data_IF_751241170056
#
_entry.id   IF_751241170056
#
_cell.length_a   1.000
_cell.length_b   1.000
_cell.length_c   1.000
_cell.angle_alpha   90.00
_cell.angle_beta   90.00
_cell.angle_gamma   90.00
#
_symmetry.space_group_name_H-M   'P 1'
#
loop_
_entity.id
_entity.type
_entity.pdbx_description
1 polymer ?
#
# COMPACT_ATOMS: atom_id res chain seq x y z
N UNK A 1 20.26 3.75 42.83
CA UNK A 1 19.18 4.16 41.83
C UNK A 1 18.92 5.69 41.94
N UNK A 2 18.88 6.13 40.57
CA UNK A 2 18.83 7.60 40.48
C UNK A 2 17.57 7.70 39.68
N UNK A 3 16.64 8.67 40.39
CA UNK A 3 15.30 8.94 40.08
C UNK A 3 15.33 10.39 39.03
N UNK A 4 14.90 9.85 37.97
CA UNK A 4 14.99 11.21 37.12
C UNK A 4 13.55 11.87 37.68
N UNK A 5 14.03 13.05 38.41
CA UNK A 5 13.31 14.30 39.02
C UNK A 5 13.28 15.10 37.86
N UNK A 6 11.80 14.99 37.45
CA UNK A 6 11.29 16.39 36.02
C UNK A 6 11.20 17.61 37.02
N UNK A 7 12.30 18.83 36.32
CA UNK A 7 12.54 19.91 36.86
C UNK A 7 11.47 20.57 36.15
N UNK A 8 10.23 21.30 36.49
CA UNK A 8 9.49 21.96 35.75
C UNK A 8 9.76 23.02 36.15
N UNK A 9 9.39 23.92 35.19
CA UNK A 9 9.57 25.60 35.13
C UNK A 9 9.68 25.98 36.31
N UNK A 10 8.14 25.98 37.57
CA UNK A 10 8.47 26.70 38.92
C UNK A 10 9.78 26.16 39.83
N UNK A 11 9.97 24.83 39.39
CA UNK A 11 10.98 24.52 40.10
C UNK A 11 12.37 24.77 39.82
N UNK A 12 12.49 25.13 38.51
CA UNK A 12 13.28 26.03 37.87
C UNK A 12 13.72 27.39 38.20
N UNK A 13 12.63 28.43 38.96
CA UNK A 13 12.83 29.33 39.27
C UNK A 13 13.11 29.60 40.47
N UNK A 14 12.91 28.48 41.72
CA UNK A 14 13.29 28.37 42.92
C UNK A 14 14.65 28.19 42.82
N UNK A 15 14.98 27.61 42.04
CA UNK A 15 16.26 26.73 41.94
C UNK A 15 17.31 28.20 41.54
N UNK A 16 16.60 29.07 40.61
CA UNK A 16 17.19 29.74 40.04
C UNK A 16 17.85 31.05 41.16
N UNK A 17 16.69 31.28 41.61
CA UNK A 17 16.63 32.49 42.97
C UNK A 17 17.39 32.20 43.99
N UNK A 18 17.31 30.87 44.43
CA UNK A 18 18.23 30.26 45.59
C UNK A 18 20.19 30.46 45.54
N UNK A 19 20.21 30.19 43.75
CA UNK A 19 21.27 30.42 43.37
C UNK A 19 22.14 32.17 43.28
N UNK A 20 21.11 32.82 42.88
CA UNK A 20 21.02 34.42 43.20
C UNK A 20 21.47 34.89 44.84
N UNK A 21 20.47 34.18 45.10
CA UNK A 21 20.70 34.38 47.03
C UNK A 21 22.13 33.66 47.56
N UNK A 22 22.56 32.29 47.32
CA UNK A 22 23.68 31.59 48.19
C UNK A 22 24.71 31.58 47.37
N UNK A 23 24.62 32.05 45.93
CA UNK A 23 25.84 32.03 45.28
C UNK A 23 26.56 30.75 44.84
N UNK A 24 26.33 29.77 45.65
CA UNK A 24 26.87 28.21 45.79
C UNK A 24 26.24 27.08 45.33
N UNK A 25 26.54 26.63 44.02
CA UNK A 25 25.46 25.74 43.53
C UNK A 25 25.95 24.32 43.86
N UNK A 26 26.71 24.15 44.30
CA UNK A 26 26.67 23.30 45.21
C UNK A 26 25.56 23.22 46.42
N UNK A 27 25.52 24.04 47.39
CA UNK A 27 24.43 24.30 48.26
C UNK A 27 23.38 23.68 47.60
N UNK A 28 22.80 24.68 46.78
CA UNK A 28 21.45 23.92 46.05
C UNK A 28 21.11 23.01 45.48
N UNK A 29 22.08 22.41 44.85
CA UNK A 29 22.01 21.26 44.43
C UNK A 29 21.63 20.14 45.18
N UNK A 30 22.22 20.19 46.43
CA UNK A 30 21.88 19.40 48.00
C UNK A 30 20.53 19.79 48.06
N UNK A 31 19.97 20.81 48.34
CA UNK A 31 18.93 21.68 49.18
C UNK A 31 17.77 21.20 48.26
N UNK A 32 17.89 21.36 46.94
CA UNK A 32 16.38 20.54 46.35
C UNK A 32 16.89 19.41 45.67
N UNK A 33 17.23 18.11 46.22
CA UNK A 33 17.87 16.94 46.13
C UNK A 33 18.48 16.64 44.26
N UNK A 34 19.27 18.10 43.41
CA UNK A 34 18.92 17.67 42.18
C UNK A 34 20.68 17.72 41.89
N UNK A 35 21.21 16.83 41.28
CA UNK A 35 22.33 16.60 40.19
C UNK A 35 22.66 18.08 40.28
N UNK A 36 24.02 18.25 40.58
CA UNK A 36 24.81 18.77 40.74
C UNK A 36 24.88 19.82 38.97
N UNK A 37 25.48 18.59 37.79
CA UNK A 37 25.46 19.09 36.39
C UNK A 37 24.02 19.60 35.79
N UNK A 38 22.84 19.32 36.77
CA UNK A 38 21.72 19.81 35.84
C UNK A 38 21.41 21.58 36.61
N UNK A 39 21.64 21.69 37.72
CA UNK A 39 21.81 23.07 38.58
C UNK A 39 22.89 23.90 37.71
N UNK A 40 23.48 23.63 37.56
CA UNK A 40 24.58 23.86 36.59
C UNK A 40 24.40 24.46 35.43
N UNK A 41 23.95 23.49 34.71
CA UNK A 41 23.60 23.57 32.75
C UNK A 41 22.41 24.53 33.31
N UNK A 42 21.22 24.93 34.13
CA UNK A 42 20.36 25.67 34.11
C UNK A 42 20.72 26.98 34.55
N UNK A 43 21.57 27.24 35.15
CA UNK A 43 22.65 28.61 36.01
C UNK A 43 23.03 28.94 34.46
N UNK A 44 24.00 28.52 34.01
CA UNK A 44 24.69 28.52 33.08
C UNK A 44 23.79 29.60 31.76
N UNK A 45 22.58 28.51 31.31
CA UNK A 45 21.61 28.85 30.79
C UNK A 45 20.21 30.03 30.91
N UNK A 46 20.45 29.97 31.97
CA UNK A 46 19.62 31.94 32.46
C UNK A 46 20.87 32.97 32.52
N UNK A 47 21.63 32.78 32.59
CA UNK A 47 22.96 33.38 32.26
C UNK A 47 23.25 34.01 30.90
N UNK A 48 22.72 33.05 30.06
CA UNK A 48 22.98 33.25 28.50
C UNK A 48 21.67 33.83 28.28
N UNK A 49 20.40 33.24 28.68
CA UNK A 49 18.62 34.02 27.92
C UNK A 49 18.34 34.65 28.88
N UNK A 50 18.43 35.10 30.37
CA UNK A 50 17.75 35.79 31.08
C UNK A 50 16.18 35.48 31.62
N UNK A 51 15.93 33.83 30.74
CA UNK A 51 14.92 33.11 31.38
C UNK A 51 15.01 31.78 31.64
N UNK A 52 13.70 31.34 32.62
CA UNK A 52 13.49 30.24 33.74
C UNK A 52 13.18 29.24 32.72
N UNK A 53 12.23 29.40 32.03
CA UNK A 53 11.54 28.63 30.95
C UNK A 53 11.70 27.88 29.95
N UNK A 54 11.78 26.84 29.47
CA UNK A 54 12.12 26.49 28.05
C UNK A 54 11.91 26.83 27.05
N UNK A 55 12.82 27.59 26.14
CA UNK A 55 12.31 28.09 24.84
C UNK A 55 11.35 26.97 24.28
N UNK A 56 10.36 26.93 23.36
CA UNK A 56 9.78 26.43 22.82
C UNK A 56 10.83 26.07 21.37
N UNK A 57 11.15 25.08 21.61
CA UNK A 57 12.27 24.29 19.97
C UNK A 57 11.41 24.91 18.79
N UNK A 58 12.15 25.44 17.89
CA UNK A 58 11.88 26.02 17.13
C UNK A 58 11.13 24.92 16.12
N UNK A 59 9.80 24.98 15.94
CA UNK A 59 9.07 23.58 14.81
C UNK A 59 10.52 23.63 13.70
N UNK A 60 10.25 22.34 12.93
CA UNK A 60 10.75 22.66 11.25
C UNK A 60 9.70 23.29 10.63
N UNK A 61 10.57 24.31 9.44
CA UNK A 61 9.88 25.27 8.73
C UNK A 61 8.52 24.37 8.21
N UNK A 62 7.32 24.83 7.88
CA UNK A 62 6.28 23.89 7.33
C UNK A 62 6.73 24.03 5.99
N UNK A 63 6.29 22.63 5.86
CA UNK A 63 6.58 22.04 4.46
C UNK A 63 5.71 22.32 3.35
N UNK A 64 4.74 22.74 3.63
CA UNK A 64 2.99 22.55 2.82
C UNK A 64 2.48 24.20 2.85
N UNK A 65 2.32 24.66 1.94
CA UNK A 65 1.62 25.70 2.04
C UNK A 65 0.06 25.65 2.22
N UNK A 66 -0.99 26.51 2.23
CA UNK A 66 -2.09 26.03 2.83
C UNK A 66 -2.71 25.68 1.62
N UNK A 67 -3.05 26.00 0.70
CA UNK A 67 -3.46 25.14 -0.48
C UNK A 67 -2.94 23.68 -0.65
N UNK A 68 -1.78 23.15 -0.46
CA UNK A 68 -1.51 22.46 -0.32
C UNK A 68 -1.60 21.18 0.90
N UNK A 69 -2.42 21.68 1.93
CA UNK A 69 -3.33 21.18 3.51
C UNK A 69 -4.26 20.92 2.93
N UNK A 70 -4.70 21.93 1.96
CA UNK A 70 -6.37 21.72 1.85
C UNK A 70 -6.36 20.80 1.02
N UNK A 71 -5.87 20.73 0.20
CA UNK A 71 -5.59 19.26 -0.87
C UNK A 71 -5.22 17.69 0.22
N UNK A 72 -4.60 17.76 0.52
CA UNK A 72 -3.94 16.80 1.58
C UNK A 72 -5.48 16.22 2.40
N UNK A 73 -5.87 17.14 3.18
CA UNK A 73 -6.92 17.28 3.71
C UNK A 73 -8.36 16.46 3.13
N UNK A 74 -8.37 16.98 1.67
CA UNK A 74 -9.82 16.73 0.71
C UNK A 74 -9.28 15.19 0.55
N UNK A 75 -8.03 15.03 0.38
CA UNK A 75 -7.10 13.49 -0.27
C UNK A 75 -7.39 12.25 0.96
N UNK A 76 -7.06 12.70 1.82
CA UNK A 76 -7.14 11.98 3.21
C UNK A 76 -8.74 11.62 3.93
N UNK A 77 -9.61 12.27 3.29
CA UNK A 77 -10.48 12.43 3.68
C UNK A 77 -11.54 11.39 2.67
N UNK A 78 -11.07 11.73 1.13
CA UNK A 78 -11.11 10.86 0.33
C UNK A 78 -10.96 9.42 0.43
N UNK A 79 -9.47 9.30 0.82
CA UNK A 79 -8.59 7.95 0.77
C UNK A 79 -8.35 7.68 2.09
N UNK A 80 -8.87 6.96 3.16
CA UNK A 80 -8.30 6.93 4.43
C UNK A 80 -7.18 6.05 4.99
N UNK A 81 -6.77 5.58 3.74
CA UNK A 81 -5.84 4.88 4.18
C UNK A 81 -4.37 4.68 3.57
N UNK A 82 -3.84 6.08 2.87
CA UNK A 82 -2.46 6.72 2.24
C UNK A 82 -2.15 7.49 2.29
N UNK A 83 -0.61 7.61 2.76
CA UNK A 83 0.19 8.38 2.73
C UNK A 83 0.24 9.56 1.96
N UNK A 84 -0.08 10.75 1.99
CA UNK A 84 -0.31 11.77 0.80
C UNK A 84 1.13 12.22 -0.11
N UNK A 85 2.46 12.12 0.49
CA UNK A 85 3.80 12.12 -0.89
C UNK A 85 3.86 11.23 -1.48
N UNK A 86 3.51 10.06 -1.32
CA UNK A 86 3.44 8.80 -2.47
C UNK A 86 2.30 8.87 -3.26
N UNK A 87 1.18 8.65 -2.53
CA UNK A 87 -0.33 9.16 -3.35
C UNK A 87 0.73 10.25 -4.93
N UNK A 88 0.64 11.57 -4.31
CA UNK A 88 1.07 12.67 -4.87
C UNK A 88 2.20 12.24 -6.20
N UNK A 89 3.28 11.49 -6.24
CA UNK A 89 4.34 10.77 -6.61
C UNK A 89 3.70 9.62 -7.38
N UNK A 90 2.77 8.75 -7.41
CA UNK A 90 2.06 7.96 -7.94
C UNK A 90 1.26 8.35 -9.28
N UNK A 91 0.13 9.55 -8.57
CA UNK A 91 -0.53 10.38 -9.65
C UNK A 91 0.19 10.59 -10.70
N UNK A 92 1.34 11.71 -10.79
CA UNK A 92 2.34 12.14 -11.01
C UNK A 92 2.67 11.47 -12.68
N UNK A 93 3.20 10.27 -12.03
CA UNK A 93 3.56 9.32 -12.43
C UNK A 93 2.34 8.31 -13.66
N UNK A 94 1.47 8.27 -13.02
CA UNK A 94 0.12 7.89 -13.57
C UNK A 94 -0.36 8.70 -15.10
N UNK A 95 -0.39 9.78 -14.46
CA UNK A 95 -0.73 10.98 -15.66
C UNK A 95 0.39 11.06 -16.20
N UNK A 96 1.49 11.33 -16.00
CA UNK A 96 2.16 11.26 -17.38
C UNK A 96 2.36 10.16 -18.28
N UNK A 97 2.34 8.94 -17.79
CA UNK A 97 2.38 7.42 -18.58
C UNK A 97 0.69 7.45 -19.49
N UNK A 98 -0.27 8.16 -18.96
CA UNK A 98 -1.39 8.59 -19.71
C UNK A 98 -1.27 9.32 -20.64
N UNK A 99 -0.90 10.32 -20.50
CA UNK A 99 -0.71 11.04 -21.97
C UNK A 99 0.07 10.81 -22.55
N UNK A 100 1.64 10.04 -22.39
CA UNK A 100 2.68 9.34 -23.39
C UNK A 100 1.87 8.50 -24.08
N UNK A 101 0.65 8.00 -23.59
CA UNK A 101 0.22 6.93 -24.58
C UNK A 101 -1.70 7.61 -25.13
N UNK A 102 -1.61 8.69 -24.81
CA UNK A 102 -3.29 9.36 -24.78
C UNK A 102 -3.81 9.46 -26.37
N UNK A 103 -2.72 9.46 -27.05
CA UNK A 103 -2.73 9.28 -29.17
C UNK A 103 -2.77 7.64 -29.28
N UNK A 104 -2.19 6.56 -28.69
CA UNK A 104 -2.22 5.46 -29.21
C UNK A 104 -3.54 4.75 -29.64
N UNK A 105 -3.58 4.56 -30.45
CA UNK A 105 -5.25 3.87 -31.10
C UNK A 105 -5.15 2.58 -31.03
N UNK A 106 -5.83 2.08 -31.14
CA UNK A 106 -6.56 0.15 -31.16
C UNK A 106 -5.52 -0.96 -31.67
N UNK A 107 -4.67 0.00 -32.34
CA UNK A 107 -3.58 -1.21 -33.56
C UNK A 107 -2.36 -0.87 -32.76
N UNK A 108 -2.02 0.40 -32.05
CA UNK A 108 -1.07 0.50 -31.25
C UNK A 108 -0.92 -0.55 -30.19
N UNK A 109 -2.19 -0.47 -29.27
CA UNK A 109 -2.44 -1.20 -28.36
C UNK A 109 -2.31 -2.67 -28.72
N UNK A 110 -2.77 -3.34 -29.95
CA UNK A 110 -2.53 -4.78 -30.10
C UNK A 110 -1.31 -5.36 -30.31
N UNK A 111 0.01 -4.51 -30.38
CA UNK A 111 1.15 -4.84 -30.51
C UNK A 111 1.90 -5.23 -28.83
N UNK A 112 1.08 -4.99 -27.63
CA UNK A 112 1.29 -4.79 -26.43
C UNK A 112 0.52 -6.46 -25.92
N UNK A 113 1.54 -6.80 -25.28
CA UNK A 113 1.32 -8.13 -24.27
C UNK A 113 1.14 -7.51 -23.08
N UNK A 114 -0.21 -7.85 -22.15
CA UNK A 114 -0.23 -8.07 -21.15
C UNK A 114 -0.08 -8.45 -20.02
N UNK A 115 0.96 -8.71 -19.33
CA UNK A 115 1.46 -9.99 -18.33
C UNK A 115 1.15 -9.67 -16.49
N UNK A 116 0.61 -10.67 -16.05
CA UNK A 116 0.64 -10.16 -14.64
C UNK A 116 1.06 -11.83 -13.57
N UNK A 117 1.26 -11.95 -12.90
CA UNK A 117 0.96 -12.96 -11.68
C UNK A 117 -0.44 -13.09 -11.17
N UNK A 118 -1.00 -13.95 -10.71
CA UNK A 118 -2.30 -13.90 -9.82
C UNK A 118 -2.77 -15.29 -8.71
N UNK A 119 -2.86 -15.05 -7.93
CA UNK A 119 -2.78 -15.92 -6.81
C UNK A 119 -4.41 -16.55 -6.82
N UNK A 120 -4.61 -17.82 -6.95
CA UNK A 120 -5.57 -18.83 -6.59
C UNK A 120 -5.62 -19.72 -5.75
N UNK A 121 -7.08 -19.55 -4.69
CA UNK A 121 -6.98 -19.96 -3.18
C UNK A 121 -7.99 -21.13 -3.70
N UNK A 122 -7.43 -22.60 -2.48
CA UNK A 122 -8.86 -23.44 -2.85
C UNK A 122 -9.92 -23.04 -1.94
N UNK A 123 -9.70 -21.88 -0.95
CA UNK A 123 -10.85 -21.65 -0.01
C UNK A 123 -11.31 -20.17 -0.44
N UNK A 124 -12.08 -19.85 -0.99
CA UNK A 124 -12.72 -18.47 -1.23
C UNK A 124 -12.74 -17.41 -0.13
N UNK A 125 -10.94 -16.37 -0.72
CA UNK A 125 -11.04 -15.58 0.26
C UNK A 125 -12.11 -14.15 0.39
N UNK A 126 -12.81 -14.49 -0.54
CA UNK A 126 -13.93 -13.26 -1.02
C UNK A 126 -15.34 -13.14 -1.18
N UNK A 127 -15.99 -14.57 -0.31
CA UNK A 127 -17.34 -13.93 -0.07
C UNK A 127 -17.66 -13.73 1.60
N UNK A 128 -18.04 -12.10 1.35
CA UNK A 128 -18.42 -11.79 2.32
C UNK A 128 -20.20 -12.76 2.54
N UNK A 129 -19.48 -13.37 3.43
CA UNK A 129 -20.79 -14.08 4.14
C UNK A 129 -21.56 -13.93 4.95
N UNK A 130 -23.20 -13.41 4.28
CA UNK A 130 -23.91 -12.36 5.04
C UNK A 130 -24.45 -13.89 5.75
N UNK A 131 -24.56 -13.40 6.97
CA UNK A 131 -24.86 -14.35 8.23
C UNK A 131 -26.37 -13.95 8.28
N UNK A 132 -27.35 -14.21 8.20
CA UNK A 132 -28.87 -14.12 9.30
C UNK A 132 -28.95 -14.22 10.33
N UNK A 133 -28.57 -13.43 11.29
CA UNK A 133 -29.03 -13.47 12.66
C UNK A 133 -30.00 -12.46 13.58
N UNK A 134 -30.41 -12.92 15.29
CA UNK A 134 -30.79 -12.10 15.83
C UNK A 134 -30.20 -11.25 16.37
N UNK A 135 -31.07 -9.71 16.36
CA UNK A 135 -30.24 -8.88 16.79
C UNK A 135 -29.87 -8.89 18.20
N UNK A 136 -27.79 -8.09 18.68
CA UNK A 136 -27.86 -9.09 20.01
C UNK A 136 -26.75 -10.24 19.81
N UNK A 137 -27.19 -10.89 19.16
CA UNK A 137 -26.24 -12.28 19.04
C UNK A 137 -25.07 -12.71 18.28
N UNK A 138 -24.58 -11.44 18.32
CA UNK A 138 -22.91 -10.89 17.11
C UNK A 138 -21.69 -11.53 17.74
N UNK A 139 -21.86 -12.18 18.56
CA UNK A 139 -20.61 -13.26 19.37
C UNK A 139 -20.80 -14.43 19.55
N UNK A 140 -22.32 -15.24 19.14
CA UNK A 140 -22.59 -16.67 19.76
C UNK A 140 -22.01 -17.08 18.66
N UNK A 141 -20.95 -18.32 18.91
CA UNK A 141 -20.04 -19.19 18.50
C UNK A 141 -20.83 -19.50 17.17
N UNK A 142 -22.44 -20.19 16.96
CA UNK A 142 -22.89 -20.38 15.93
C UNK A 142 -23.37 -18.83 15.06
N UNK A 143 -22.82 -18.06 14.89
CA UNK A 143 -22.93 -17.23 14.41
C UNK A 143 -21.44 -16.36 14.22
N UNK A 144 -20.13 -17.01 14.52
CA UNK A 144 -18.87 -16.67 14.42
C UNK A 144 -18.53 -17.63 13.27
N UNK A 145 -17.85 -17.52 12.07
CA UNK A 145 -17.03 -18.23 11.42
C UNK A 145 -15.73 -18.08 11.45
N UNK A 146 -15.25 -19.77 11.98
CA UNK A 146 -13.39 -18.77 11.68
C UNK A 146 -12.44 -19.16 10.60
N UNK A 147 -12.00 -18.14 10.03
CA UNK A 147 -10.96 -18.52 9.15
C UNK A 147 -9.82 -18.39 9.35
N UNK A 148 -9.24 -19.37 8.21
CA UNK A 148 -7.84 -19.09 8.33
C UNK A 148 -7.09 -18.01 7.60
N UNK A 149 -5.88 -17.47 8.77
CA UNK A 149 -5.16 -16.23 8.14
C UNK A 149 -4.14 -16.52 6.35
N UNK A 150 -4.34 -17.60 6.14
CA UNK A 150 -3.10 -18.53 4.92
C UNK A 150 -4.25 -19.65 4.48
N UNK A 151 -4.78 -19.72 3.94
CA UNK A 151 -5.58 -20.49 3.18
C UNK A 151 -4.47 -21.41 2.93
N UNK A 152 -4.68 -22.96 3.23
CA UNK A 152 -3.60 -24.05 3.02
C UNK A 152 -4.14 -24.43 1.44
N UNK A 153 -3.33 -24.61 0.33
CA UNK A 153 -3.97 -23.86 -1.32
C UNK A 153 -3.85 -23.55 -1.99
N UNK A 154 -3.07 -22.17 -1.95
CA UNK A 154 -3.38 -21.43 -3.23
C UNK A 154 -2.28 -21.79 -3.75
N UNK A 155 -1.84 -21.60 -5.03
CA UNK A 155 -0.87 -21.33 -6.69
C UNK A 155 -1.21 -20.23 -7.07
N UNK A 156 0.05 -19.88 -7.67
CA UNK A 156 0.91 -18.82 -8.32
C UNK A 156 0.45 -19.11 -9.80
N UNK A 157 0.00 -17.89 -10.51
CA UNK A 157 0.01 -18.27 -11.71
C UNK A 157 0.77 -17.39 -12.60
N UNK A 158 1.19 -17.22 -13.87
CA UNK A 158 1.24 -16.39 -14.46
C UNK A 158 0.91 -16.38 -16.30
N UNK A 159 0.41 -15.87 -16.66
CA UNK A 159 0.07 -15.69 -18.24
C UNK A 159 0.09 -13.75 -18.69
N UNK A 160 0.33 -14.27 -20.17
CA UNK A 160 -0.14 -12.27 -20.70
C UNK A 160 -1.34 -12.70 -21.91
N UNK A 161 -1.66 -11.57 -22.48
CA UNK A 161 -3.21 -11.65 -23.10
C UNK A 161 -2.28 -10.52 -24.38
N UNK A 162 -3.12 -10.47 -25.46
CA UNK A 162 -2.77 -9.70 -26.48
C UNK A 162 -3.91 -9.69 -27.00
N UNK A 163 -4.34 -8.32 -28.32
CA UNK A 163 -5.08 -8.42 -29.25
C UNK A 163 -4.80 -9.79 -30.41
N UNK A 164 -5.85 -10.66 -30.61
CA UNK A 164 -5.96 -11.96 -31.35
C UNK A 164 -4.98 -13.27 -30.26
N UNK A 165 -4.73 -12.93 -29.44
CA UNK A 165 -3.48 -13.92 -28.61
C UNK A 165 -3.63 -13.74 -27.12
N UNK A 166 -3.12 -15.02 -26.73
CA UNK A 166 -2.42 -15.44 -24.99
C UNK A 166 -1.58 -16.29 -24.90
N UNK A 167 -1.16 -16.14 -24.16
CA UNK A 167 0.13 -17.15 -23.49
C UNK A 167 -0.63 -18.17 -22.94
N UNK A 168 -0.34 -19.34 -22.78
CA UNK A 168 -0.30 -20.69 -21.89
C UNK A 168 -0.02 -20.46 -20.80
N UNK A 169 -1.00 -20.48 -19.99
CA UNK A 169 -0.96 -20.43 -17.83
C UNK A 169 0.08 -21.04 -17.72
N UNK A 170 0.45 -20.39 -17.08
CA UNK A 170 2.38 -21.15 -16.60
C UNK A 170 1.82 -20.94 -15.06
N UNK A 171 2.33 -22.21 -14.81
CA UNK A 171 1.92 -22.55 -12.84
C UNK A 171 3.33 -22.31 -12.65
N UNK A 172 3.22 -21.46 -11.45
CA UNK A 172 4.59 -21.69 -10.21
C UNK A 172 4.54 -22.61 -9.24
N UNK A 173 5.18 -23.54 -9.53
CA UNK A 173 5.00 -24.83 -8.10
C UNK A 173 6.05 -24.25 -7.15
N UNK A 174 6.05 -24.59 -6.63
CA UNK A 174 6.81 -24.05 -4.93
C UNK A 174 8.20 -24.37 -5.09
N UNK A 175 8.57 -22.79 -4.49
CA UNK A 175 10.14 -22.20 -4.42
C UNK A 175 9.93 -20.49 -4.02
N UNK A 176 10.72 -19.32 -3.51
CA UNK A 176 10.69 -18.55 -4.05
C UNK A 176 11.01 -18.00 -5.62
N UNK A 177 10.23 -17.51 -6.04
CA UNK A 177 10.54 -17.11 -7.55
C UNK A 177 11.44 -16.06 -7.44
N UNK A 178 13.03 -17.00 -7.66
CA UNK A 178 14.57 -16.39 -7.52
C UNK A 178 14.08 -15.29 -8.95
N UNK A 179 14.01 -14.11 -9.28
CA UNK A 179 14.37 -13.75 -10.50
C UNK A 179 14.71 -14.38 -11.54
N UNK A 180 15.74 -14.94 -11.89
CA UNK A 180 16.15 -15.63 -12.50
C UNK A 180 15.76 -16.80 -13.04
N UNK A 181 14.26 -17.82 -12.49
CA UNK A 181 13.49 -18.67 -12.89
C UNK A 181 12.24 -18.04 -13.66
N UNK A 182 12.13 -16.80 -13.29
CA UNK A 182 11.26 -15.94 -13.68
C UNK A 182 11.56 -15.06 -15.17
N UNK A 183 13.04 -14.96 -15.24
CA UNK A 183 13.45 -14.87 -16.13
C UNK A 183 13.82 -16.07 -17.89
N UNK A 184 13.93 -17.16 -16.66
CA UNK A 184 14.03 -18.40 -18.00
C UNK A 184 13.25 -19.00 -18.68
N UNK A 185 12.24 -19.29 -17.24
CA UNK A 185 10.92 -19.68 -17.37
C UNK A 185 9.68 -19.02 -18.47
N UNK A 186 9.80 -17.29 -17.79
CA UNK A 186 8.58 -16.56 -18.27
C UNK A 186 8.94 -15.68 -18.89
N UNK A 187 9.91 -14.65 -19.26
CA UNK A 187 10.69 -13.66 -19.94
C UNK A 187 11.22 -14.21 -21.30
N UNK A 188 12.05 -14.97 -20.87
CA UNK A 188 13.04 -15.29 -22.08
C UNK A 188 11.93 -16.12 -22.89
N UNK A 189 11.17 -16.27 -23.01
CA UNK A 189 10.29 -17.38 -23.80
C UNK A 189 9.23 -16.27 -24.22
N UNK A 190 8.62 -15.41 -24.07
CA UNK A 190 7.49 -14.93 -24.41
C UNK A 190 7.10 -13.17 -24.31
N UNK A 191 8.86 -12.77 -23.85
CA UNK A 191 9.06 -11.10 -23.59
C UNK A 191 10.03 -10.59 -24.29
N UNK A 192 9.44 -10.20 -25.71
CA UNK A 192 11.11 -9.94 -26.49
C UNK A 192 11.53 -8.79 -25.93
N UNK A 193 10.66 -7.59 -25.64
CA UNK A 193 10.49 -6.03 -25.81
C UNK A 193 9.79 -5.76 -24.56
N UNK A 194 10.35 -5.05 -23.53
CA UNK A 194 9.88 -4.56 -22.15
C UNK A 194 9.24 -3.14 -22.69
N UNK A 195 7.86 -2.46 -22.72
CA UNK A 195 7.35 -1.57 -22.43
C UNK A 195 6.96 -1.29 -20.78
N UNK A 196 7.45 -0.09 -20.15
CA UNK A 196 7.45 0.34 -18.87
C UNK A 196 5.76 0.23 -18.65
N UNK A 197 5.72 -0.38 -17.13
CA UNK A 197 4.69 -0.48 -16.83
C UNK A 197 4.43 0.90 -15.74
N UNK A 198 3.35 1.17 -15.50
CA UNK A 198 3.71 2.02 -14.13
C UNK A 198 3.02 1.11 -13.05
N UNK A 199 3.61 1.53 -12.03
CA UNK A 199 4.15 0.95 -10.62
C UNK A 199 2.47 1.59 -9.60
N UNK A 200 1.91 0.34 -9.47
CA UNK A 200 0.96 0.39 -8.27
C UNK A 200 -0.61 0.67 -8.90
N UNK A 201 -0.49 0.10 -10.15
CA UNK A 201 -2.18 0.64 -11.20
C UNK A 201 -2.53 -0.86 -12.06
N UNK A 202 -3.30 -1.67 -11.04
CA UNK A 202 -3.43 -2.54 -11.86
C UNK A 202 -4.94 -2.28 -12.31
N UNK A 203 -5.36 -0.84 -12.39
CA UNK A 203 -6.46 -0.44 -13.26
C UNK A 203 -6.02 -0.25 -14.67
N UNK A 204 -5.38 -0.21 -14.87
CA UNK A 204 -4.68 0.19 -15.94
C UNK A 204 -3.43 -1.12 -16.48
N UNK A 205 -3.79 -2.23 -15.67
CA UNK A 205 -3.72 -3.78 -16.51
C UNK A 205 -4.75 -4.40 -16.51
N UNK A 206 -4.82 -4.69 -17.72
CA UNK A 206 -6.58 -5.74 -18.72
C UNK A 206 -6.26 -6.79 -17.65
N UNK A 207 -5.14 -7.34 -18.03
CA UNK A 207 -5.19 -9.03 -17.18
C UNK A 207 -5.68 -8.97 -16.15
N UNK A 208 -5.80 -8.11 -15.16
CA UNK A 208 -6.71 -8.07 -13.56
C UNK A 208 -8.41 -8.10 -13.90
N UNK A 209 -8.66 -7.92 -15.02
CA UNK A 209 -10.04 -8.02 -15.14
C UNK A 209 -10.37 -9.60 -15.99
N UNK A 210 -9.39 -10.30 -16.35
CA UNK A 210 -9.23 -11.44 -16.72
C UNK A 210 -9.11 -12.77 -15.86
N UNK A 211 -8.30 -12.36 -14.60
CA UNK A 211 -8.19 -12.66 -13.61
C UNK A 211 -9.29 -12.87 -12.71
N UNK A 212 -9.92 -11.91 -12.62
CA UNK A 212 -11.47 -12.25 -12.09
C UNK A 212 -12.46 -12.84 -12.70
N UNK A 213 -12.72 -12.56 -14.32
CA UNK A 213 -13.09 -13.95 -15.41
C UNK A 213 -13.01 -15.21 -15.27
N UNK A 214 -11.89 -15.53 -14.83
CA UNK A 214 -11.13 -16.60 -14.40
C UNK A 214 -11.25 -17.33 -13.02
N UNK A 215 -11.22 -16.23 -12.16
CA UNK A 215 -11.79 -16.75 -10.49
C UNK A 215 -13.59 -16.86 -10.81
N UNK A 216 -14.18 -16.10 -11.56
CA UNK A 216 -15.56 -16.83 -11.80
C UNK A 216 -16.25 -17.91 -12.45
N UNK A 217 -15.30 -18.34 -13.57
CA UNK A 217 -15.28 -19.54 -14.05
C UNK A 217 -15.15 -20.74 -13.23
N UNK A 218 -13.87 -20.63 -12.81
CA UNK A 218 -13.86 -21.57 -11.76
C UNK A 218 -14.54 -21.96 -10.76
N UNK A 219 -14.94 -20.85 -9.93
CA UNK A 219 -16.24 -21.37 -9.02
C UNK A 219 -17.29 -21.59 -9.65
N UNK A 220 -17.32 -21.59 -10.50
CA UNK A 220 -18.70 -21.67 -11.16
C UNK A 220 -18.82 -22.93 -11.78
N UNK A 221 -18.03 -23.93 -11.81
CA UNK A 221 -17.50 -25.07 -11.62
C UNK A 221 -18.67 -26.09 -11.39
N UNK A 222 -19.11 -26.83 -11.67
CA UNK A 222 -19.90 -27.99 -10.53
C UNK A 222 -19.27 -28.90 -10.23
N UNK A 223 -17.99 -28.99 -10.05
CA UNK A 223 -16.82 -29.53 -9.33
C UNK A 223 -16.34 -28.73 -9.42
N UNK A 224 -16.49 -28.22 -7.78
CA UNK A 224 -15.14 -27.25 -7.30
C UNK A 224 -13.73 -28.21 -7.07
N UNK A 225 -12.45 -27.16 -7.29
CA UNK A 225 -11.33 -27.94 -7.11
C UNK A 225 -11.33 -28.19 -5.40
N UNK A 226 -11.60 -29.15 -5.13
CA UNK A 226 -10.76 -29.44 -4.06
C UNK A 226 -9.44 -29.61 -3.24
N UNK A 227 -8.20 -29.57 -4.36
CA UNK A 227 -7.00 -29.91 -3.95
C UNK A 227 -6.52 -29.14 -4.90
N UNK A 228 -5.13 -29.05 -4.76
CA UNK A 228 -3.87 -28.03 -5.84
C UNK A 228 -3.74 -28.89 -6.78
N UNK A 229 -3.67 -29.72 -7.18
CA UNK A 229 -3.75 -30.58 -8.70
C UNK A 229 -5.11 -30.29 -9.76
N UNK A 230 -6.38 -30.80 -9.15
CA UNK A 230 -7.83 -30.26 -9.25
C UNK A 230 -7.89 -28.72 -9.70
N UNK A 231 -6.94 -27.68 -8.50
CA UNK A 231 -7.12 -26.80 -9.02
C UNK A 231 -6.46 -25.88 -9.88
N UNK A 232 -5.30 -26.48 -10.52
CA UNK A 232 -4.12 -26.46 -11.68
C UNK A 232 -5.33 -26.65 -12.77
N UNK A 233 -5.56 -27.66 -12.74
CA UNK A 233 -6.22 -28.69 -14.09
C UNK A 233 -7.28 -27.27 -13.96
N UNK A 234 -8.19 -27.12 -13.23
CA UNK A 234 -9.33 -26.24 -13.10
C UNK A 234 -9.02 -25.07 -13.81
N UNK A 235 -7.85 -24.18 -13.69
CA UNK A 235 -7.34 -22.95 -14.72
C UNK A 235 -7.26 -23.05 -15.26
N UNK A 236 -6.15 -24.68 -15.65
CA UNK A 236 -5.35 -24.35 -17.02
C UNK A 236 -6.66 -24.63 -18.21
N UNK A 237 -7.76 -25.13 -17.27
CA UNK A 237 -9.19 -26.03 -18.92
C UNK A 237 -9.61 -24.53 -19.07
N UNK A 238 -9.99 -23.67 -18.01
CA UNK A 238 -10.55 -22.85 -17.43
C UNK A 238 -9.93 -21.47 -18.98
N UNK A 239 -8.84 -21.12 -18.27
CA UNK A 239 -8.04 -20.56 -19.22
C UNK A 239 -8.06 -20.38 -20.84
N UNK A 240 -8.41 -21.91 -21.24
CA UNK A 240 -8.43 -22.21 -22.39
C UNK A 240 -9.58 -22.02 -23.09
N UNK A 241 -10.67 -22.09 -22.42
CA UNK A 241 -12.08 -21.88 -22.70
C UNK A 241 -12.25 -20.63 -22.87
N UNK A 242 -11.71 -19.17 -22.65
CA UNK A 242 -11.94 -18.24 -22.10
C UNK A 242 -11.70 -17.53 -23.74
N UNK A 243 -13.35 -16.87 -24.17
CA UNK A 243 -13.16 -16.57 -25.48
C UNK A 243 -11.91 -15.49 -26.13
N UNK A 244 -11.22 -15.52 -27.26
CA UNK A 244 -10.47 -14.65 -27.83
C UNK A 244 -11.21 -12.97 -27.73
N UNK A 245 -12.47 -12.82 -28.00
CA UNK A 245 -13.15 -11.79 -28.05
C UNK A 245 -13.11 -11.24 -26.65
N UNK A 246 -13.36 -12.17 -25.86
CA UNK A 246 -13.31 -11.05 -24.49
C UNK A 246 -11.46 -10.64 -24.45
N UNK A 247 -10.95 -11.08 -24.54
CA UNK A 247 -9.29 -11.04 -24.05
C UNK A 247 -9.40 -9.24 -24.92
N UNK A 248 -9.62 -9.41 -26.68
CA UNK A 248 -9.71 -8.51 -27.70
C UNK A 248 -10.34 -7.23 -26.78
N UNK A 249 -11.39 -7.58 -26.25
CA UNK A 249 -12.31 -6.31 -25.58
C UNK A 249 -11.55 -5.42 -24.44
N UNK A 250 -11.07 -6.23 -23.53
CA UNK A 250 -9.92 -5.41 -22.86
C UNK A 250 -8.99 -5.25 -22.34
N UNK A 251 -9.09 -5.81 -23.49
CA UNK A 251 -7.05 -4.74 -24.22
C UNK A 251 -7.80 -3.64 -25.01
N UNK A 252 -8.60 -3.66 -25.71
CA UNK A 252 -9.08 -2.46 -26.45
C UNK A 252 -9.62 -1.48 -25.36
N UNK A 253 -10.11 -1.90 -24.42
CA UNK A 253 -10.28 -0.88 -23.33
C UNK A 253 -9.61 -0.01 -22.72
N UNK A 254 -8.29 -0.37 -23.02
CA UNK A 254 -7.24 0.51 -22.87
C UNK A 254 -7.17 1.86 -23.27
N UNK A 255 -7.58 1.92 -24.44
CA UNK A 255 -8.20 3.77 -24.98
C UNK A 255 -8.69 4.13 -23.60
N UNK A 256 -10.08 4.09 -23.47
CA UNK A 256 -10.94 4.09 -22.36
C UNK A 256 -10.40 4.29 -21.36
N UNK A 257 -9.40 3.37 -20.72
CA UNK A 257 -8.84 3.41 -19.29
C UNK A 257 -8.00 4.42 -19.50
N UNK A 258 -6.53 5.03 -20.49
CA UNK A 258 -6.35 6.33 -20.32
C UNK A 258 -6.50 7.21 -20.66
N UNK A 259 -7.92 7.73 -20.96
CA UNK A 259 -8.67 8.92 -20.85
C UNK A 259 -8.93 8.85 -19.20
N UNK A 260 -9.92 8.03 -18.75
CA UNK A 260 -10.55 8.08 -17.81
C UNK A 260 -9.41 8.26 -16.72
N UNK A 261 -8.18 7.75 -17.24
CA UNK A 261 -6.99 8.28 -15.87
C UNK A 261 -6.41 9.24 -15.75
N UNK A 262 -6.70 10.15 -16.77
CA UNK A 262 -6.54 11.64 -17.40
C UNK A 262 -7.59 12.59 -16.88
N UNK A 263 -8.50 12.07 -16.83
CA UNK A 263 -9.77 13.34 -15.98
C UNK A 263 -9.66 13.65 -14.65
N UNK A 264 -9.35 12.25 -13.72
CA UNK A 264 -8.91 12.84 -12.02
C UNK A 264 -7.25 13.02 -11.94
N UNK A 265 -7.02 13.02 -13.16
CA UNK A 265 -5.09 14.12 -13.31
C UNK A 265 -4.46 12.56 -12.10
N UNK A 266 -4.23 11.33 -13.08
CA UNK A 266 -3.79 10.21 -12.38
C UNK A 266 -4.05 9.54 -11.62
N UNK A 267 -5.68 9.59 -10.90
CA UNK A 267 -6.31 8.98 -9.90
C UNK A 267 -6.98 7.71 -10.25
N UNK A 268 -7.49 6.96 -9.39
CA UNK A 268 -7.72 5.76 -9.66
C UNK A 268 -9.02 5.85 -10.81
N UNK A 269 -9.17 4.76 -11.76
CA UNK A 269 -10.44 4.62 -12.63
C UNK A 269 -11.52 3.28 -11.73
N UNK A 270 -12.61 2.99 -12.23
CA UNK A 270 -13.67 2.12 -12.52
C UNK A 270 -13.09 1.39 -13.02
N UNK A 271 -13.02 0.17 -13.32
CA UNK A 271 -12.64 -0.58 -14.35
C UNK A 271 -13.03 -2.22 -13.84
#
# INVERSE_FOLDING_TARGET
>A
MSSRHHIDDFMRGRIIGKIEEVRKITHVARVFDIAHSAVSLLWKSFKTTGMCSRRHGGCRFRSTTPAEDRYIVLSAKRNRRTTTQHTRQHHTARLQWCREHHNWTEQDWAGVLFSDESRFSLSSDCRRQLIWRESGTAYRPENIQEKDRYPTGSIMVWAGIMINGRTRLHVVVKGTVMGQRYIDEVLLSHVRFFRGAVARSPDLNPIENVWDALERQVAGRNYPPTNKNTLIRALTEEWDKLPQQLLDNVVQSMVRRVECCITPYGGHIPY
#
